data_IF_046815570440
#
_entry.id   IF_046815570440
#
_cell.length_a   1.000
_cell.length_b   1.000
_cell.length_c   1.000
_cell.angle_alpha   90.00
_cell.angle_beta   90.00
_cell.angle_gamma   90.00
#
_symmetry.space_group_name_H-M   'P 1'
#
loop_
_entity.id
_entity.type
_entity.pdbx_description
1 polymer ?
#
# COMPACT_ATOMS: atom_id res chain seq x y z
N UNK A 1 -34.29 -23.72 -32.20
CA UNK A 1 -32.76 -24.34 -32.22
C UNK A 1 -32.59 -23.37 -31.11
N UNK A 2 -32.00 -24.05 -29.86
CA UNK A 2 -31.27 -22.86 -28.55
C UNK A 2 -29.89 -23.32 -28.65
N UNK A 3 -29.13 -22.19 -28.95
CA UNK A 3 -27.56 -21.70 -28.87
C UNK A 3 -26.44 -22.62 -27.69
N UNK A 4 -26.26 -23.97 -28.13
CA UNK A 4 -25.36 -24.10 -26.94
C UNK A 4 -24.44 -23.46 -26.84
N UNK A 5 -23.83 -23.31 -25.39
CA UNK A 5 -22.45 -22.24 -25.21
C UNK A 5 -21.72 -23.11 -24.62
N UNK A 6 -20.56 -22.63 -24.85
CA UNK A 6 -19.45 -23.79 -23.98
C UNK A 6 -18.46 -22.82 -23.47
N UNK A 7 -17.87 -23.44 -22.36
CA UNK A 7 -17.30 -22.47 -21.40
C UNK A 7 -16.17 -23.34 -21.48
N UNK A 8 -14.74 -22.61 -21.54
CA UNK A 8 -13.48 -23.05 -22.01
C UNK A 8 -12.57 -22.47 -20.76
N UNK A 9 -12.23 -23.30 -19.89
CA UNK A 9 -11.25 -22.74 -18.88
C UNK A 9 -9.69 -23.25 -18.61
N UNK A 10 -8.60 -22.32 -19.15
CA UNK A 10 -7.18 -22.33 -18.93
C UNK A 10 -6.79 -22.69 -17.67
N UNK A 11 -6.65 -23.84 -17.17
CA UNK A 11 -6.02 -24.30 -16.07
C UNK A 11 -4.83 -23.56 -15.70
N UNK A 12 -4.68 -23.02 -14.80
CA UNK A 12 -3.54 -21.85 -14.32
C UNK A 12 -2.60 -20.89 -15.27
N UNK A 13 -4.10 -20.05 -15.48
CA UNK A 13 -3.66 -19.27 -16.44
C UNK A 13 -3.25 -18.30 -15.27
N UNK A 14 -4.02 -17.59 -14.17
CA UNK A 14 -3.38 -16.82 -13.25
C UNK A 14 -2.13 -16.89 -12.96
N UNK A 15 -1.31 -17.91 -12.50
CA UNK A 15 -0.35 -18.36 -11.92
C UNK A 15 1.01 -18.46 -13.03
N UNK A 16 0.34 -18.64 -14.54
CA UNK A 16 0.82 -18.55 -15.71
C UNK A 16 1.17 -16.69 -16.08
N UNK A 17 0.12 -16.13 -16.04
CA UNK A 17 0.27 -14.70 -16.48
C UNK A 17 1.15 -13.86 -15.28
N UNK A 18 1.12 -14.12 -14.14
CA UNK A 18 1.99 -13.61 -12.69
C UNK A 18 3.66 -14.04 -12.81
N UNK A 19 3.99 -15.37 -13.32
CA UNK A 19 5.07 -15.31 -13.69
C UNK A 19 5.17 -14.98 -15.23
N UNK A 20 4.87 -14.88 -16.33
CA UNK A 20 5.10 -14.58 -17.58
C UNK A 20 5.85 -12.44 -16.79
N UNK A 21 4.48 -11.99 -15.96
CA UNK A 21 5.05 -10.52 -15.52
C UNK A 21 6.02 -10.51 -15.08
N UNK A 22 6.25 -11.34 -14.07
CA UNK A 22 7.61 -11.65 -13.11
C UNK A 22 9.04 -11.66 -14.10
N UNK A 23 8.95 -12.37 -14.91
CA UNK A 23 10.01 -12.30 -15.69
C UNK A 23 10.35 -11.55 -16.45
N UNK A 24 9.23 -10.85 -17.17
CA UNK A 24 8.96 -9.64 -18.03
C UNK A 24 9.90 -8.46 -17.23
N UNK A 25 9.55 -7.83 -15.92
CA UNK A 25 10.00 -7.15 -15.18
C UNK A 25 11.44 -7.48 -15.05
N UNK A 26 12.29 -9.05 -14.70
CA UNK A 26 13.29 -9.36 -14.52
C UNK A 26 14.60 -9.11 -15.49
N UNK A 27 13.98 -9.20 -16.86
CA UNK A 27 14.15 -9.08 -18.39
C UNK A 27 14.44 -7.55 -18.88
N UNK A 28 13.58 -6.79 -17.55
CA UNK A 28 12.90 -5.10 -18.54
C UNK A 28 12.96 -5.21 -20.11
N UNK A 29 11.97 -6.24 -20.17
CA UNK A 29 11.02 -6.19 -21.52
C UNK A 29 9.84 -5.67 -21.32
N UNK A 30 9.44 -5.17 -22.39
CA UNK A 30 8.63 -3.87 -22.34
C UNK A 30 8.45 -3.59 -21.34
N UNK A 31 9.19 -3.03 -20.58
CA UNK A 31 9.01 -1.32 -19.68
C UNK A 31 9.08 -0.61 -20.17
N UNK A 32 8.14 0.11 -19.67
CA UNK A 32 7.42 1.79 -20.13
C UNK A 32 7.23 2.63 -19.38
N UNK A 33 7.71 2.61 -18.06
CA UNK A 33 8.49 3.69 -17.15
C UNK A 33 9.41 3.30 -16.15
N UNK A 34 9.85 4.53 -15.88
CA UNK A 34 11.20 4.27 -15.00
C UNK A 34 10.50 5.38 -13.46
N UNK A 35 11.00 4.46 -12.61
CA UNK A 35 10.73 4.95 -10.94
C UNK A 35 12.13 5.14 -10.47
N UNK A 36 12.61 6.79 -10.24
CA UNK A 36 13.50 6.74 -9.41
C UNK A 36 13.33 7.42 -8.06
N UNK A 37 14.68 6.89 -7.69
CA UNK A 37 14.66 7.40 -5.92
C UNK A 37 15.93 8.35 -5.70
N UNK A 38 15.34 9.08 -4.59
CA UNK A 38 16.42 10.51 -4.69
C UNK A 38 17.57 9.71 -4.29
N UNK A 39 18.20 8.35 -3.93
CA UNK A 39 19.43 7.90 -3.44
C UNK A 39 19.97 7.64 -5.21
N UNK A 40 19.75 8.31 -6.08
CA UNK A 40 20.09 7.99 -7.46
C UNK A 40 20.00 6.38 -7.92
N UNK A 41 19.37 5.88 -6.99
CA UNK A 41 18.41 4.31 -8.16
C UNK A 41 17.32 4.30 -8.39
N UNK A 42 17.04 3.85 -9.58
CA UNK A 42 15.94 3.53 -10.56
C UNK A 42 15.54 2.00 -10.41
N UNK A 43 14.33 2.11 -10.90
CA UNK A 43 13.44 0.26 -11.51
C UNK A 43 12.63 1.05 -12.14
N UNK A 44 12.97 -0.15 -13.58
CA UNK A 44 12.12 0.03 -14.93
C UNK A 44 10.84 -0.99 -14.82
N UNK A 45 10.01 -0.32 -15.21
CA UNK A 45 8.61 -1.24 -14.78
C UNK A 45 7.63 -1.44 -15.65
N UNK A 46 6.37 -1.58 -15.82
CA UNK A 46 5.35 -1.97 -16.19
C UNK A 46 4.00 -0.93 -15.69
N UNK A 47 3.98 -0.09 -16.89
CA UNK A 47 2.31 1.34 -15.83
C UNK A 47 1.30 0.29 -15.98
N UNK A 48 1.33 -0.63 -16.04
CA UNK A 48 -0.28 -1.41 -16.61
C UNK A 48 -0.13 -1.84 -14.97
N UNK A 49 0.94 -2.75 -14.41
CA UNK A 49 1.09 -3.68 -13.44
C UNK A 49 1.00 -2.33 -12.25
N UNK A 50 1.63 -1.51 -12.20
CA UNK A 50 2.05 -0.79 -11.02
C UNK A 50 0.69 0.33 -11.39
N UNK A 51 -0.54 0.69 -11.96
CA UNK A 51 -1.80 1.08 -12.05
C UNK A 51 -3.14 -0.10 -11.79
N UNK A 52 -2.50 -0.88 -11.69
CA UNK A 52 -3.21 -2.46 -11.07
C UNK A 52 -3.48 -2.49 -9.76
N UNK A 53 -1.91 -1.97 -9.63
CA UNK A 53 -2.26 -2.33 -7.77
C UNK A 53 -2.04 -0.86 -6.88
N UNK A 54 -1.70 0.01 -7.65
CA UNK A 54 -1.52 1.79 -7.00
C UNK A 54 -2.66 2.58 -7.65
N UNK A 55 -3.48 3.16 -6.98
CA UNK A 55 -4.64 4.03 -7.56
C UNK A 55 -3.27 5.65 -7.92
N UNK A 56 -2.48 5.41 -6.69
CA UNK A 56 -1.66 6.57 -7.34
C UNK A 56 -1.01 7.06 -8.87
N UNK A 57 -0.15 5.45 -8.96
CA UNK A 57 -0.02 5.57 -9.83
C UNK A 57 -0.34 5.68 -11.62
N UNK A 58 -1.77 4.81 -11.43
CA UNK A 58 -2.73 4.93 -12.00
C UNK A 58 -3.25 5.94 -12.32
N UNK A 59 -3.77 6.92 -11.79
CA UNK A 59 -3.90 8.42 -11.82
C UNK A 59 -2.78 9.30 -12.44
N UNK A 60 -1.80 9.02 -11.87
CA UNK A 60 -0.41 9.96 -12.48
C UNK A 60 -0.14 9.25 -14.02
N UNK A 61 -0.43 8.33 -14.44
CA UNK A 61 -0.27 7.94 -15.57
C UNK A 61 -1.23 8.22 -17.02
N UNK A 62 -2.43 8.21 -16.42
CA UNK A 62 -3.52 8.67 -16.97
C UNK A 62 -3.80 10.15 -17.48
N UNK A 63 -3.50 10.79 -15.94
CA UNK A 63 -3.47 12.21 -16.42
C UNK A 63 -2.19 12.91 -17.87
N UNK A 64 -1.37 11.98 -17.02
CA UNK A 64 0.25 12.69 -17.84
C UNK A 64 0.86 11.46 -18.90
N UNK A 65 0.39 11.38 -19.89
CA UNK A 65 0.23 10.11 -20.68
C UNK A 65 1.61 10.59 -21.41
N UNK A 66 2.88 9.64 -21.19
CA UNK A 66 4.07 9.65 -22.26
C UNK A 66 4.21 8.32 -22.13
N UNK A 67 4.99 7.86 -23.32
CA UNK A 67 5.90 6.68 -23.93
C UNK A 67 6.35 6.32 -23.01
N UNK A 68 7.54 7.06 -22.30
CA UNK A 68 8.52 6.26 -20.92
C UNK A 68 8.90 7.33 -19.78
N UNK A 69 7.62 7.90 -19.10
CA UNK A 69 7.91 8.72 -17.87
C UNK A 69 8.90 8.11 -17.05
N UNK A 70 9.84 9.13 -16.36
CA UNK A 70 11.08 9.19 -15.25
C UNK A 70 9.80 9.62 -13.65
N UNK A 71 9.33 8.84 -13.21
CA UNK A 71 8.73 9.49 -12.05
C UNK A 71 9.69 9.32 -10.96
N UNK A 72 9.49 10.75 -10.54
CA UNK A 72 10.71 10.92 -9.39
C UNK A 72 10.10 10.76 -7.52
N UNK A 73 10.60 9.51 -7.37
CA UNK A 73 9.70 9.61 -5.90
C UNK A 73 10.47 10.14 -4.91
N UNK A 74 10.45 11.40 -4.40
CA UNK A 74 11.30 11.74 -3.14
C UNK A 74 10.61 11.25 -1.85
N UNK A 75 11.58 11.13 -0.98
CA UNK A 75 11.53 10.29 0.28
C UNK A 75 11.35 9.13 0.21
N UNK A 76 11.19 7.89 -0.43
CA UNK A 76 10.90 6.74 -0.93
C UNK A 76 12.35 6.14 -0.77
N UNK A 77 13.03 5.55 -0.11
CA UNK A 77 14.02 5.00 0.02
C UNK A 77 14.13 3.62 -0.81
N UNK A 78 15.02 3.64 -1.76
CA UNK A 78 15.39 2.08 -2.84
C UNK A 78 14.58 1.09 -2.47
N UNK A 79 15.17 0.81 -1.12
CA UNK A 79 14.88 -0.76 -0.52
C UNK A 79 12.98 -1.00 -0.67
N UNK A 80 12.56 -0.19 0.02
CA UNK A 80 11.13 -0.18 -0.20
C UNK A 80 10.46 0.05 -1.61
N UNK A 81 11.05 0.76 -2.70
CA UNK A 81 10.42 1.15 -3.64
C UNK A 81 10.59 -0.34 -4.30
N UNK A 82 11.47 -1.34 -4.35
CA UNK A 82 12.41 -2.55 -4.68
C UNK A 82 11.05 -3.74 -4.00
N UNK A 83 10.81 -3.73 -2.95
CA UNK A 83 10.31 -4.25 -1.86
C UNK A 83 8.32 -4.44 -2.75
N UNK A 84 8.39 -3.18 -2.96
CA UNK A 84 7.03 -2.82 -3.12
C UNK A 84 6.41 -3.22 -4.67
N UNK A 85 7.23 -2.97 -5.72
CA UNK A 85 7.71 -3.30 -7.02
C UNK A 85 7.15 -4.95 -7.09
N UNK A 86 8.18 -5.50 -5.96
CA UNK A 86 8.35 -6.92 -5.81
C UNK A 86 6.99 -7.48 -5.49
N UNK A 87 6.26 -6.77 -4.35
CA UNK A 87 5.15 -7.51 -4.28
C UNK A 87 3.99 -6.95 -5.30
N UNK A 88 3.86 -6.42 -5.82
CA UNK A 88 2.96 -5.90 -7.34
C UNK A 88 2.90 -6.50 -8.39
N UNK A 89 4.44 -7.64 -8.47
CA UNK A 89 4.24 -8.24 -9.58
C UNK A 89 4.09 -9.92 -9.19
N UNK A 90 4.38 -10.34 -7.64
CA UNK A 90 4.23 -11.29 -7.20
C UNK A 90 3.17 -11.92 -6.22
N UNK A 91 2.64 -10.74 -5.48
CA UNK A 91 0.96 -10.81 -4.63
C UNK A 91 1.73 -10.98 -3.08
N UNK A 92 3.44 -11.19 -2.80
CA UNK A 92 3.22 -11.61 -1.89
C UNK A 92 5.15 -11.18 -1.62
N UNK A 93 5.18 -11.08 -0.38
CA UNK A 93 6.73 -10.29 -0.43
C UNK A 93 6.97 -11.08 1.24
N UNK A 94 8.50 -11.13 1.56
CA UNK A 94 8.95 -11.51 3.40
C UNK A 94 9.44 -9.94 3.17
N UNK A 95 9.52 -9.53 4.59
CA UNK A 95 10.46 -8.51 5.28
C UNK A 95 10.30 -8.83 6.73
N UNK A 96 11.57 -8.31 6.95
CA UNK A 96 12.16 -7.92 8.25
C UNK A 96 10.75 -7.14 9.22
N UNK A 97 10.98 -7.57 10.15
CA UNK A 97 10.05 -6.70 11.02
C UNK A 97 10.37 -5.05 11.44
N UNK A 98 11.70 -4.92 11.44
CA UNK A 98 12.37 -3.81 11.73
C UNK A 98 12.02 -2.66 10.07
N UNK A 99 11.77 -3.27 8.63
CA UNK A 99 11.46 -2.74 8.01
C UNK A 99 9.92 -2.53 7.54
N UNK A 100 9.11 -3.43 8.32
CA UNK A 100 7.37 -3.25 7.90
C UNK A 100 7.17 -2.17 8.21
N UNK A 101 7.14 -0.97 9.38
CA UNK A 101 6.52 0.07 9.28
C UNK A 101 7.03 1.30 8.09
N UNK A 102 8.09 1.18 7.70
CA UNK A 102 8.30 1.50 6.73
C UNK A 102 8.12 1.88 5.50
N UNK A 103 8.09 0.43 5.16
CA UNK A 103 7.29 -0.49 3.82
C UNK A 103 5.93 0.40 3.85
N UNK A 104 5.10 -0.18 5.08
CA UNK A 104 3.53 0.51 4.81
C UNK A 104 3.87 1.85 4.73
N UNK A 105 4.28 2.81 5.69
CA UNK A 105 4.01 3.94 5.05
C UNK A 105 4.34 4.31 3.66
N UNK A 106 5.08 4.00 2.96
CA UNK A 106 5.81 4.09 1.55
C UNK A 106 4.36 3.33 1.16
N UNK A 107 3.97 2.19 1.34
CA UNK A 107 2.51 1.90 0.42
C UNK A 107 1.46 3.10 0.36
N UNK A 108 1.17 3.34 1.55
CA UNK A 108 0.00 4.31 1.74
C UNK A 108 0.06 5.66 1.06
N UNK A 109 1.73 6.31 1.06
CA UNK A 109 1.78 7.11 0.36
C UNK A 109 1.95 6.88 -1.20
N UNK A 110 1.99 6.14 -1.51
CA UNK A 110 2.02 5.31 -3.21
C UNK A 110 0.61 4.52 -3.22
N UNK A 111 -0.60 4.61 -2.19
CA UNK A 111 -1.74 3.81 -2.87
C UNK A 111 -1.99 2.64 -3.15
N UNK A 112 -1.03 1.48 -2.39
CA UNK A 112 -0.43 0.28 -2.72
C UNK A 112 -1.58 -0.57 -2.39
N UNK A 113 -2.54 -0.98 -3.21
CA UNK A 113 -3.58 -2.00 -2.36
C UNK A 113 -2.91 -2.95 -2.08
N UNK A 114 -3.58 -3.68 -1.15
CA UNK A 114 -3.58 -4.54 -0.03
C UNK A 114 -2.42 -4.53 0.89
N UNK A 115 -1.57 -3.05 1.21
CA UNK A 115 -0.40 -2.88 2.11
C UNK A 115 -1.49 -0.95 2.74
N UNK A 116 -1.77 -0.51 1.86
CA UNK A 116 -2.22 1.01 2.42
C UNK A 116 -2.99 0.90 3.06
N UNK A 117 -4.44 -0.13 3.21
CA UNK A 117 -5.63 -0.38 4.58
C UNK A 117 -4.81 -1.13 5.43
N UNK A 118 -3.57 -1.52 5.59
CA UNK A 118 -3.51 -1.91 6.92
C UNK A 118 -2.09 -0.95 7.78
N UNK A 119 -1.91 -0.38 6.69
CA UNK A 119 -1.04 0.98 7.95
C UNK A 119 -1.86 1.70 8.85
N UNK A 120 -3.32 1.78 8.88
CA UNK A 120 -4.43 2.06 9.83
C UNK A 120 -4.79 1.40 11.05
N UNK A 121 -4.61 -0.24 11.01
CA UNK A 121 -4.68 -0.92 11.59
C UNK A 121 -3.98 -1.63 12.86
N UNK A 122 -2.28 -0.60 12.17
CA UNK A 122 -1.68 -1.31 13.24
C UNK A 122 -0.38 -0.05 13.75
N UNK A 123 -1.16 1.18 13.60
CA UNK A 123 -1.59 2.37 14.55
C UNK A 123 -2.42 2.43 15.93
N UNK A 124 -1.50 2.02 17.02
CA UNK A 124 -2.27 2.21 18.17
C UNK A 124 -3.78 2.06 18.61
N UNK A 125 -4.59 1.34 19.79
CA UNK A 125 -6.03 2.01 19.96
C UNK A 125 -5.72 3.14 20.53
N UNK A 126 -6.68 4.22 20.40
CA UNK A 126 -6.85 5.46 21.47
C UNK A 126 -6.94 4.85 23.42
N UNK A 127 -5.59 5.33 23.68
CA UNK A 127 -5.79 5.47 25.07
C UNK A 127 -6.59 6.75 25.44
N UNK A 128 -7.76 6.41 26.06
CA UNK A 128 -8.63 7.29 26.45
C UNK A 128 -7.68 8.06 27.75
N UNK A 129 -7.40 9.17 27.78
CA UNK A 129 -7.14 9.65 28.87
C UNK A 129 -7.75 9.93 30.10
N UNK A 130 -9.20 9.75 30.07
CA UNK A 130 -10.16 10.16 31.24
C UNK A 130 -10.59 9.71 32.10
N UNK A 131 -10.21 8.21 32.34
CA UNK A 131 -10.49 7.60 33.39
C UNK A 131 -9.92 7.69 34.68
N UNK A 132 -9.16 8.58 34.85
CA UNK A 132 -8.19 8.59 36.52
C UNK A 132 -9.22 10.00 37.05
N UNK A 133 -10.29 10.16 37.75
CA UNK A 133 -10.37 10.84 38.74
C UNK A 133 -11.26 10.09 39.72
N UNK A 134 -10.38 10.17 41.01
CA UNK A 134 -10.22 10.01 42.61
C UNK A 134 -11.62 10.67 43.00
N UNK A 135 -13.20 9.98 43.11
CA UNK A 135 -14.13 10.60 44.01
C UNK A 135 -13.24 11.23 45.31
N UNK A 136 -13.14 12.07 45.70
CA UNK A 136 -12.94 12.41 47.11
C UNK A 136 -14.45 12.45 47.67
N UNK A 137 -15.08 12.17 48.42
CA UNK A 137 -15.99 11.75 49.38
C UNK A 137 -15.53 12.97 50.35
N UNK A 138 -16.33 13.98 50.54
CA UNK A 138 -16.60 14.83 51.78
C UNK A 138 -17.80 15.45 51.97
N UNK A 139 -18.12 14.80 53.53
CA UNK A 139 -18.93 15.07 54.29
C UNK A 139 -18.85 16.81 55.37
N UNK A 140 -19.99 17.56 55.58
CA UNK A 140 -20.12 18.36 56.00
C UNK A 140 -21.33 19.42 55.82
N UNK A 141 -22.70 18.81 56.78
CA UNK A 141 -22.72 19.68 57.59
C UNK A 141 -23.08 20.70 57.04
N UNK A 142 -24.07 21.07 57.23
CA UNK A 142 -24.79 22.65 57.63
C UNK A 142 -26.09 22.97 57.78
N UNK A 143 -26.31 22.99 58.82
CA UNK A 143 -27.62 23.52 59.98
C UNK A 143 -27.44 24.69 59.87
N UNK A 144 -28.39 25.75 60.06
CA UNK A 144 -28.62 26.77 60.03
C UNK A 144 -30.20 27.32 60.49
N UNK A 145 -30.44 27.12 61.81
CA UNK A 145 -32.24 27.59 62.20
C UNK A 145 -32.41 29.24 61.96
N UNK A 146 -33.75 29.27 62.28
CA UNK A 146 -34.59 30.24 62.48
C UNK A 146 -34.36 31.88 62.04
N UNK A 147 -35.16 32.42 61.53
CA UNK A 147 -36.01 33.29 61.96
C UNK A 147 -37.06 33.98 60.64
#
# INVERSE_FOLDING_TARGET
MGSEHYCLRWNNHQSNLLGVFSQLLQDESLVDVTLACSEGASIRAHKVVLSACSSYFQTLFLDHPARHPIVILKDVRFAELRTLVDFMYKGEVNVEYCQLSALLKTAESLKVKGLAEQSTALAEPKRDPDRLRPQSHSSAQHATSLT
#
